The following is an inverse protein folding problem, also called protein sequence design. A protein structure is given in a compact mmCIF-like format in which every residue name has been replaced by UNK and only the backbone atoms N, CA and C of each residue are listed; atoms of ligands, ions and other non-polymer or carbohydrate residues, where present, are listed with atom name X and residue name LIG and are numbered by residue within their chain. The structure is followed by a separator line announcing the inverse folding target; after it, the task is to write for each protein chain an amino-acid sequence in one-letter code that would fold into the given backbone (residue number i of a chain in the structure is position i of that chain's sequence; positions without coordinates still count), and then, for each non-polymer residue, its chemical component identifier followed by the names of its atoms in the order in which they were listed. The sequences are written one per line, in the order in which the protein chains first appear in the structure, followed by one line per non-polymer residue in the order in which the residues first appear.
data_IF_336812069486
#
_entry.id   IF_336812069486
#
_cell.length_a   1.000
_cell.length_b   1.000
_cell.length_c   1.000
_cell.angle_alpha   90.00
_cell.angle_beta   90.00
_cell.angle_gamma   90.00
#
_symmetry.space_group_name_H-M   'P 1'
#
loop_
_entity.id
_entity.type
_entity.pdbx_description
1 polymer ?
#
# COMPACT_ATOMS: atom_id res chain seq x y z
N UNK A 1 -12.42 -11.74 -1.25
CA UNK A 1 -11.73 -10.08 -0.81
C UNK A 1 -11.43 -9.22 -2.06
N UNK A 2 -11.80 -8.20 -2.78
CA UNK A 2 -10.83 -7.51 -3.57
C UNK A 2 -10.12 -6.72 -2.83
N UNK A 3 -9.54 -6.45 -3.71
CA UNK A 3 -7.91 -4.80 -3.68
C UNK A 3 -8.24 -3.97 -3.01
N UNK A 4 -7.74 -3.44 -1.53
CA UNK A 4 -8.28 -2.61 -0.73
C UNK A 4 -6.87 -1.96 -0.28
N UNK A 5 -7.44 -0.88 -0.55
CA UNK A 5 -5.88 0.00 0.15
C UNK A 5 -6.63 1.15 1.68
N UNK A 6 -5.99 1.12 2.54
CA UNK A 6 -6.79 1.98 3.68
C UNK A 6 -5.85 3.00 4.32
N UNK A 7 -6.07 3.86 5.16
CA UNK A 7 -5.44 4.58 5.51
C UNK A 7 -6.17 5.26 6.81
N UNK A 8 -5.45 5.39 7.56
CA UNK A 8 -6.15 5.96 9.10
C UNK A 8 -5.14 7.17 9.30
N UNK A 9 -5.67 8.74 9.88
CA UNK A 9 -4.62 9.34 9.91
C UNK A 9 -5.70 10.66 10.47
N UNK A 10 -5.19 11.71 11.67
CA UNK A 10 -5.64 12.66 12.54
C UNK A 10 -6.01 13.74 11.32
N UNK A 11 -7.52 14.03 11.72
CA UNK A 11 -7.87 15.11 11.12
C UNK A 11 -7.45 16.00 10.73
N UNK A 12 -6.52 17.14 12.22
CA UNK A 12 -5.68 18.50 11.66
C UNK A 12 -4.61 18.01 10.70
N UNK A 13 -3.82 16.72 11.04
CA UNK A 13 -2.39 16.31 10.02
C UNK A 13 -3.23 16.15 8.60
N UNK A 14 -4.23 15.52 8.68
CA UNK A 14 -4.78 15.68 7.18
C UNK A 14 -4.90 16.88 6.43
N UNK A 15 -5.59 17.71 7.24
CA UNK A 15 -5.79 19.05 6.64
C UNK A 15 -4.47 20.07 6.57
N UNK A 16 -3.67 19.86 7.42
CA UNK A 16 -1.90 20.67 6.72
C UNK A 16 -1.49 19.95 5.79
N UNK A 17 -1.97 18.65 5.45
CA UNK A 17 -0.98 18.31 4.73
C UNK A 17 -1.56 18.19 3.16
N UNK A 18 -3.01 17.82 3.05
CA UNK A 18 -3.69 17.67 1.88
C UNK A 18 -3.78 18.97 0.58
N UNK A 19 -3.91 19.89 0.95
CA UNK A 19 -2.82 21.22 0.02
C UNK A 19 -1.92 20.43 -0.52
N UNK A 20 -0.62 20.00 -0.24
CA UNK A 20 0.25 19.08 -0.66
C UNK A 20 -0.04 18.68 -1.42
N UNK A 21 -0.72 17.53 -0.87
CA UNK A 21 -1.25 16.34 -1.26
C UNK A 21 -1.92 16.64 -2.86
N UNK A 22 -3.15 17.19 -2.88
CA UNK A 22 -3.63 17.71 -3.77
C UNK A 22 -3.04 18.25 -5.15
N UNK A 23 -2.03 19.44 -4.49
CA UNK A 23 -0.92 20.06 -5.62
C UNK A 23 -0.03 19.14 -5.76
N UNK A 24 0.92 18.10 -5.52
CA UNK A 24 1.76 17.34 -6.14
C UNK A 24 1.02 15.91 -7.10
N UNK A 25 -0.21 15.64 -6.31
CA UNK A 25 -0.89 14.35 -7.20
C UNK A 25 -1.72 14.90 -8.46
N UNK A 26 -1.86 16.95 -8.70
CA UNK A 26 -2.14 17.30 -9.71
C UNK A 26 -0.88 17.73 -10.84
N UNK A 27 0.25 17.59 -10.32
CA UNK A 27 1.53 18.07 -10.88
C UNK A 27 1.85 16.01 -11.32
N UNK A 28 1.62 14.75 -11.01
CA UNK A 28 1.52 13.60 -11.43
C UNK A 28 0.87 13.28 -12.85
N UNK A 29 -0.38 13.80 -12.82
CA UNK A 29 -1.46 13.59 -13.22
C UNK A 29 -1.27 13.28 -14.97
N UNK A 30 -0.34 13.83 -15.42
CA UNK A 30 -0.09 13.64 -16.72
C UNK A 30 0.29 11.87 -17.19
N UNK A 31 1.12 11.39 -15.99
CA UNK A 31 2.06 9.87 -15.48
C UNK A 31 0.88 9.27 -15.22
N UNK A 32 -0.30 9.18 -14.49
CA UNK A 32 -0.87 8.37 -13.97
C UNK A 32 -2.13 7.99 -15.25
N UNK A 33 -3.11 6.81 -14.66
CA UNK A 33 -4.47 6.98 -15.72
C UNK A 33 -4.92 7.57 -15.37
N UNK A 34 -5.71 7.75 -16.45
CA UNK A 34 -7.00 8.86 -16.56
C UNK A 34 -7.97 8.35 -15.25
N UNK A 35 -8.16 10.12 -14.32
CA UNK A 35 -9.06 9.46 -13.86
C UNK A 35 -10.36 10.50 -13.86
N UNK A 36 -11.59 9.86 -12.64
CA UNK A 36 -12.43 10.44 -13.34
C UNK A 36 -13.48 11.23 -11.85
N UNK A 37 -14.42 12.46 -12.02
CA UNK A 37 -15.28 13.03 -10.44
C UNK A 37 -16.41 12.06 -10.40
N UNK A 38 -17.23 13.35 -9.54
CA UNK A 38 -18.11 12.80 -9.08
C UNK A 38 -19.17 12.19 -9.70
N UNK A 39 -19.06 10.99 -10.43
CA UNK A 39 -20.00 10.72 -12.20
C UNK A 39 -19.67 10.92 -13.17
N UNK A 40 -20.16 10.59 -13.85
CA UNK A 40 -19.41 9.76 -15.34
C UNK A 40 -19.49 11.37 -16.44
N UNK A 41 -18.13 11.72 -16.48
CA UNK A 41 -17.44 12.55 -17.12
C UNK A 41 -17.30 13.82 -16.38
N UNK A 42 -16.94 13.64 -15.06
CA UNK A 42 -16.86 14.80 -14.25
C UNK A 42 -14.96 14.48 -14.09
N UNK A 43 -14.50 15.86 -14.27
CA UNK A 43 -12.68 15.30 -13.98
C UNK A 43 -12.52 15.40 -12.28
N UNK A 44 -11.46 14.70 -12.20
CA UNK A 44 -10.86 14.26 -10.63
C UNK A 44 -11.12 15.61 -10.16
N UNK A 45 -11.00 15.49 -8.65
CA UNK A 45 -11.24 16.94 -7.51
C UNK A 45 -9.96 17.22 -6.99
N UNK A 46 -9.70 18.02 -7.36
CA UNK A 46 -7.69 17.90 -6.55
C UNK A 46 -7.27 19.38 -5.85
N UNK A 47 -8.21 19.47 -4.89
CA UNK A 47 -8.63 20.58 -4.22
C UNK A 47 -7.88 20.55 -2.81
N UNK A 48 -7.45 21.46 -2.17
CA UNK A 48 -6.70 21.96 -1.01
C UNK A 48 -7.51 20.99 0.11
N UNK A 49 -8.89 21.45 0.55
CA UNK A 49 -9.85 20.42 1.33
C UNK A 49 -10.26 19.37 0.97
N UNK A 50 -10.29 18.51 -0.18
CA UNK A 50 -10.83 17.69 -0.74
C UNK A 50 -10.18 16.97 -2.48
N UNK A 51 -9.21 15.47 -1.76
CA UNK A 51 -8.98 14.94 -2.97
C UNK A 51 -9.93 14.07 -3.29
N UNK A 52 -10.50 13.80 -4.85
CA UNK A 52 -11.26 12.72 -4.80
C UNK A 52 -11.44 12.55 -6.50
N UNK A 53 -11.52 10.60 -6.49
CA UNK A 53 -11.33 10.79 -7.94
C UNK A 53 -11.87 9.15 -7.91
N UNK A 54 -12.25 8.77 -8.72
CA UNK A 54 -12.22 7.03 -9.02
C UNK A 54 -11.44 6.84 -11.00
N UNK A 55 -11.67 5.58 -10.88
CA UNK A 55 -11.15 5.25 -13.05
C UNK A 55 -12.27 5.53 -13.06
N UNK A 56 -11.86 6.12 -14.78
CA UNK A 56 -12.82 5.88 -15.79
C UNK A 56 -13.49 4.74 -16.11
N UNK A 57 -14.42 4.43 -16.59
CA UNK A 57 -15.48 3.53 -16.61
C UNK A 57 -14.82 2.78 -17.98
N UNK A 58 -15.00 1.67 -18.52
CA UNK A 58 -15.65 0.56 -17.19
C UNK A 58 -14.33 0.08 -16.05
N UNK A 59 -13.50 0.41 -15.95
CA UNK A 59 -12.49 0.58 -14.96
C UNK A 59 -12.30 1.11 -13.77
N UNK A 60 -13.47 1.50 -13.50
CA UNK A 60 -14.24 2.31 -11.97
C UNK A 60 -14.18 1.22 -11.37
N UNK A 61 -14.40 1.36 -9.96
CA UNK A 61 -14.50 0.56 -8.95
C UNK A 61 -15.27 1.22 -7.81
N UNK A 62 -14.70 1.76 -6.85
CA UNK A 62 -14.51 2.50 -6.05
C UNK A 62 -14.20 3.85 -5.87
N UNK A 63 -15.14 4.84 -4.91
CA UNK A 63 -14.42 6.44 -4.85
C UNK A 63 -13.44 6.74 -3.41
N UNK A 64 -12.19 6.86 -4.47
CA UNK A 64 -11.13 7.12 -3.42
C UNK A 64 -11.23 9.07 -2.82
N UNK A 65 -11.68 9.30 -1.66
CA UNK A 65 -11.83 10.46 -0.77
C UNK A 65 -10.41 10.51 0.10
N UNK A 66 -9.82 11.63 0.25
CA UNK A 66 -9.73 12.09 1.19
C UNK A 66 -9.59 13.46 1.39
N UNK A 67 -10.59 13.96 2.96
CA UNK A 67 -10.93 14.92 3.30
C UNK A 67 -10.83 15.05 4.71
N UNK A 68 -10.47 16.06 5.77
CA UNK A 68 -10.62 16.02 6.95
C UNK A 68 -11.97 15.64 7.77
N UNK A 69 -13.03 16.33 6.70
CA UNK A 69 -14.54 15.88 7.49
C UNK A 69 -15.07 14.98 7.55
N UNK A 70 -14.60 13.67 7.55
CA UNK A 70 -15.04 11.96 7.37
C UNK A 70 -14.43 11.26 9.20
N UNK A 71 -14.68 12.07 10.22
CA UNK A 71 -13.79 11.16 11.26
C UNK A 71 -14.76 10.21 11.91
N UNK A 72 -13.89 9.08 12.47
CA UNK A 72 -14.68 7.76 13.19
C UNK A 72 -14.71 8.85 14.59
N UNK A 73 -15.50 7.58 15.55
CA UNK A 73 -15.75 8.23 16.77
C UNK A 73 -14.29 8.13 17.55
N UNK A 74 -13.05 7.72 17.46
CA UNK A 74 -12.10 7.30 17.87
C UNK A 74 -11.18 9.29 17.47
N UNK A 75 -11.68 9.86 17.06
CA UNK A 75 -11.66 11.22 16.32
C UNK A 75 -10.14 10.84 15.43
N UNK A 76 -10.21 9.79 14.46
CA UNK A 76 -9.53 9.80 13.42
C UNK A 76 -10.16 10.06 11.89
N UNK A 77 -9.63 9.91 11.33
CA UNK A 77 -10.10 9.50 9.86
C UNK A 77 -9.55 8.00 9.24
N UNK A 78 -10.68 7.29 8.60
CA UNK A 78 -10.39 5.99 8.42
C UNK A 78 -11.28 5.91 6.78
N UNK A 79 -10.41 5.98 6.04
CA UNK A 79 -10.37 5.64 4.80
C UNK A 79 -10.10 4.56 4.09
N UNK A 80 -10.59 4.05 2.92
CA UNK A 80 -10.52 2.49 2.18
C UNK A 80 -10.97 2.87 1.26
N UNK A 81 -10.10 2.48 -0.01
CA UNK A 81 -10.49 2.36 -1.60
C UNK A 81 -9.99 1.07 -2.15
N UNK A 82 -10.84 0.20 -2.44
CA UNK A 82 -10.99 -1.01 -3.73
C UNK A 82 -10.56 -0.41 -5.20
N UNK A 83 -9.35 -1.22 -4.92
CA UNK A 83 -9.21 -0.81 -6.45
C UNK A 83 -9.56 -2.00 -7.25
N UNK A 84 -9.92 -2.93 -7.13
CA UNK A 84 -10.20 -4.16 -8.10
C UNK A 84 -10.97 -5.77 -7.11
N UNK A 85 -10.99 -6.55 -8.00
CA UNK A 85 -11.87 -7.85 -7.14
C UNK A 85 -10.60 -8.66 -7.28
N UNK A 86 -10.03 -9.34 -8.78
CA UNK A 86 -9.02 -10.38 -8.66
C UNK A 86 -7.72 -9.47 -9.38
N UNK A 87 -8.24 -8.99 -10.09
CA UNK A 87 -6.69 -7.75 -10.09
C UNK A 87 -6.89 -6.18 -10.49
N UNK A 88 -5.61 -5.80 -10.01
CA UNK A 88 -5.88 -4.35 -10.12
C UNK A 88 -6.20 -3.79 -11.00
N UNK A 89 -6.95 -2.21 -11.10
CA UNK A 89 -7.99 -1.44 -12.00
C UNK A 89 -6.71 -0.62 -12.09
N UNK A 90 -6.46 0.26 -13.49
CA UNK A 90 -5.67 0.91 -13.85
C UNK A 90 -5.64 2.24 -12.24
N UNK A 91 -6.81 2.96 -11.96
CA UNK A 91 -6.79 3.98 -11.00
C UNK A 91 -5.59 3.91 -9.67
N UNK A 92 -5.88 2.41 -9.82
CA UNK A 92 -5.18 2.05 -8.39
C UNK A 92 -3.83 2.84 -8.30
N UNK A 93 -2.61 2.41 -9.06
CA UNK A 93 -2.02 3.47 -9.19
C UNK A 93 -1.60 4.91 -8.75
N UNK A 94 -2.72 5.85 -9.15
CA UNK A 94 -3.48 7.00 -8.55
C UNK A 94 -3.02 6.57 -7.27
N UNK A 95 -4.29 5.89 -6.40
CA UNK A 95 -4.30 5.82 -5.36
C UNK A 95 -3.40 5.50 -4.68
N UNK A 96 -2.30 4.43 -4.81
CA UNK A 96 -1.34 4.17 -4.05
C UNK A 96 -0.05 5.88 -4.32
N UNK A 97 -0.09 6.85 -5.64
CA UNK A 97 0.83 7.60 -5.40
C UNK A 97 -0.11 8.58 -4.59
N UNK A 98 -1.10 8.94 -4.29
CA UNK A 98 -1.93 9.36 -3.48
C UNK A 98 -1.34 9.51 -1.94
N UNK A 99 -1.40 7.79 -1.63
CA UNK A 99 -1.10 7.29 -0.11
C UNK A 99 0.31 7.27 -0.04
N UNK A 100 1.45 7.43 -1.25
CA UNK A 100 2.27 7.97 -0.55
C UNK A 100 2.77 9.07 -0.22
N UNK A 101 2.09 10.01 -1.51
CA UNK A 101 2.30 11.06 -1.04
C UNK A 101 1.68 11.49 0.12
N UNK A 102 0.40 11.24 0.72
CA UNK A 102 -0.32 11.46 1.98
C UNK A 102 0.54 11.17 3.75
N UNK A 103 1.45 9.90 3.12
CA UNK A 103 2.12 9.43 4.65
C UNK A 103 3.70 10.49 3.96
N UNK A 104 3.80 10.82 2.94
CA UNK A 104 5.24 11.95 2.82
C UNK A 104 4.84 13.29 3.66
N UNK A 105 3.81 13.74 3.37
CA UNK A 105 3.60 15.22 3.45
C UNK A 105 2.58 15.05 5.49
N UNK A 106 2.39 13.95 5.91
CA UNK A 106 1.98 13.40 6.87
C UNK A 106 2.62 12.26 7.57
N UNK A 107 3.49 12.46 7.88
CA UNK A 107 4.31 10.47 8.52
C UNK A 107 3.83 9.73 9.30
N UNK A 108 3.04 10.53 9.98
CA UNK A 108 1.86 9.84 11.38
C UNK A 108 0.91 9.08 10.52
N UNK A 109 0.68 9.11 9.06
CA UNK A 109 -0.58 8.23 8.44
C UNK A 109 -0.32 7.05 8.40
N UNK A 110 -1.17 6.05 8.76
CA UNK A 110 -1.02 4.67 8.56
C UNK A 110 -1.20 4.44 7.20
N UNK A 111 -0.96 3.50 6.39
CA UNK A 111 -1.43 3.18 5.06
C UNK A 111 -1.07 1.30 5.15
N UNK A 112 -2.08 0.83 4.44
CA UNK A 112 -2.10 -0.68 4.67
C UNK A 112 -2.51 -0.80 3.50
N UNK A 113 -2.09 -1.53 2.66
CA UNK A 113 -2.66 -2.45 1.49
C UNK A 113 -2.96 -3.89 1.00
N UNK A 114 -4.06 -4.52 0.22
CA UNK A 114 -3.70 -6.40 0.68
C UNK A 114 -2.40 -6.30 -0.22
N UNK A 115 -2.17 -5.74 -1.06
CA UNK A 115 -1.07 -5.64 -2.04
C UNK A 115 0.29 -5.82 -1.46
N UNK A 116 1.09 -6.40 -2.02
CA UNK A 116 2.36 -6.66 -1.47
C UNK A 116 3.12 -5.65 -1.55
N UNK A 117 4.12 -5.13 -0.85
CA UNK A 117 5.59 -3.91 -1.13
C UNK A 117 6.06 -4.07 -2.88
N UNK A 118 6.10 -5.30 -3.35
CA UNK A 118 6.86 -4.81 -4.94
C UNK A 118 5.62 -4.40 -5.58
N UNK A 119 4.21 -4.56 -5.67
CA UNK A 119 3.24 -3.49 -6.71
C UNK A 119 3.01 -2.44 -5.86
N UNK A 120 3.94 -1.84 -5.16
CA UNK A 120 3.47 -0.51 -4.36
C UNK A 120 4.75 0.55 -5.26
N UNK A 121 6.38 -0.65 -6.11
CA UNK A 121 7.13 -0.06 -6.36
C UNK A 121 7.16 0.97 -7.70
N UNK A 122 6.03 0.92 -8.51
CA UNK A 122 5.90 1.62 -9.51
C UNK A 122 5.47 2.73 -9.34
N UNK A 123 4.41 3.27 -8.64
CA UNK A 123 3.88 4.70 -7.97
C UNK A 123 4.83 4.99 -7.01
N UNK A 124 5.41 4.36 -5.79
CA UNK A 124 6.74 5.12 -4.92
C UNK A 124 8.22 5.56 -6.54
N UNK A 125 7.97 5.09 -7.42
CA UNK A 125 9.34 5.65 -8.16
C UNK A 125 8.84 6.51 -8.91
N UNK A 126 7.36 6.53 -9.15
CA UNK A 126 6.84 7.73 -10.20
C UNK A 126 6.94 9.09 -8.99
N UNK A 127 6.62 8.88 -7.80
CA UNK A 127 6.31 10.01 -6.72
C UNK A 127 7.82 10.52 -6.97
N UNK A 128 8.65 9.27 -6.82
CA UNK A 128 10.47 10.04 -6.49
C UNK A 128 11.06 10.40 -7.84
N UNK A 129 11.03 10.06 -8.84
CA UNK A 129 11.28 10.79 -10.30
C UNK A 129 10.62 11.60 -10.53
N UNK A 130 9.31 12.27 -10.40
CA UNK A 130 8.64 13.50 -10.92
C UNK A 130 8.82 15.02 -9.86
N UNK A 131 8.60 14.26 -8.42
CA UNK A 131 8.80 15.09 -7.12
C UNK A 131 9.81 15.11 -6.62
N UNK A 132 10.62 14.36 -6.36
CA UNK A 132 11.87 14.37 -6.05
C UNK A 132 11.76 13.95 -4.34
N UNK A 133 10.30 12.59 -4.03
CA UNK A 133 10.06 12.87 -2.48
C UNK A 133 10.89 11.21 -2.56
N UNK A 134 12.03 11.16 -1.27
CA UNK A 134 12.43 10.26 -0.94
C UNK A 134 12.04 8.67 -0.29
N UNK A 135 10.46 8.63 -1.19
CA UNK A 135 9.68 7.42 -0.87
C UNK A 135 9.94 6.10 -1.27
N UNK A 136 9.79 4.88 -0.32
CA UNK A 136 9.57 3.78 -0.88
C UNK A 136 8.57 3.10 -0.12
N UNK A 137 8.20 1.82 -1.17
CA UNK A 137 7.16 1.01 -0.62
C UNK A 137 7.44 0.77 0.87
N UNK A 138 8.37 0.34 1.45
CA UNK A 138 8.68 -0.06 2.80
C UNK A 138 8.59 0.78 3.90
N UNK A 139 8.96 2.05 3.59
CA UNK A 139 8.65 3.47 4.16
C UNK A 139 6.93 3.66 4.10
N UNK A 140 6.30 3.73 3.16
CA UNK A 140 4.65 3.97 3.27
C UNK A 140 4.09 2.81 3.59
N UNK A 141 4.51 1.56 4.04
CA UNK A 141 3.20 0.77 4.11
C UNK A 141 4.01 0.05 5.21
N UNK A 142 4.82 0.39 5.97
CA UNK A 142 5.67 0.66 7.61
C UNK A 142 6.33 -1.33 7.26
N UNK A 143 6.47 -1.46 6.26
CA UNK A 143 6.60 -2.81 6.45
C UNK A 143 8.26 -3.59 6.31
N UNK A 144 8.48 -4.35 6.37
CA UNK A 144 9.89 -4.66 6.12
C UNK A 144 9.85 -6.09 5.44
N UNK A 145 11.07 -6.36 4.71
CA UNK A 145 11.66 -7.86 4.56
C UNK A 145 12.69 -8.41 5.44
N UNK A 146 11.99 -9.95 5.75
CA UNK A 146 12.79 -10.39 6.55
C UNK A 146 12.92 -11.81 6.08
N UNK A 147 14.51 -12.44 6.22
CA UNK A 147 15.30 -13.50 6.18
C UNK A 147 14.95 -14.09 7.20
N UNK A 148 14.19 -15.40 6.81
CA UNK A 148 14.23 -16.87 8.06
C UNK A 148 14.36 -17.43 7.91
N UNK A 149 14.96 -18.95 8.57
CA UNK A 149 15.46 -20.09 8.45
C UNK A 149 14.13 -21.10 9.18
N UNK A 150 13.49 -21.92 8.61
CA UNK A 150 13.27 -23.40 8.93
C UNK A 150 13.60 -23.99 10.00
N UNK A 151 12.84 -25.18 10.43
CA UNK A 151 13.45 -25.88 11.55
C UNK A 151 14.19 -27.11 10.63
N UNK A 152 14.02 -27.40 9.35
CA UNK A 152 14.93 -28.12 8.41
C UNK A 152 16.20 -27.14 8.12
N UNK A 153 16.44 -26.10 8.42
CA UNK A 153 17.84 -25.47 7.57
C UNK A 153 17.10 -24.77 6.77
N UNK A 154 16.66 -24.22 5.80
CA UNK A 154 16.06 -23.41 4.78
C UNK A 154 15.98 -22.36 5.12
N UNK A 155 16.39 -21.34 4.14
CA UNK A 155 16.42 -19.95 4.11
C UNK A 155 16.01 -19.72 3.20
N UNK A 156 14.35 -18.83 3.71
CA UNK A 156 13.65 -17.96 2.61
C UNK A 156 13.08 -16.91 2.79
N UNK A 157 12.25 -15.83 2.32
CA UNK A 157 12.35 -14.34 2.99
C UNK A 157 10.69 -14.64 2.80
N UNK A 158 10.45 -13.49 4.20
CA UNK A 158 9.18 -13.35 4.07
C UNK A 158 8.69 -11.51 4.06
N UNK A 159 7.93 -11.14 3.89
CA UNK A 159 7.68 -9.15 4.25
C UNK A 159 6.46 -9.47 5.36
N UNK A 160 6.87 -8.68 6.18
CA UNK A 160 5.53 -8.85 7.25
C UNK A 160 5.69 -6.82 7.96
N UNK A 161 5.60 -6.90 9.02
CA UNK A 161 5.46 -5.29 9.69
C UNK A 161 7.15 -5.73 10.53
N UNK A 162 7.14 -4.21 11.06
CA UNK A 162 8.60 -4.42 11.29
C UNK A 162 8.45 -5.58 12.79
N UNK A 163 7.64 -5.73 13.81
CA UNK A 163 7.64 -6.88 14.45
C UNK A 163 7.35 -8.06 13.81
N UNK A 164 8.57 -8.84 13.72
CA UNK A 164 8.18 -9.90 13.01
C UNK A 164 7.24 -11.29 13.58
N UNK A 165 6.72 -10.73 14.76
CA UNK A 165 5.96 -12.24 15.43
C UNK A 165 4.58 -12.35 15.11
N UNK A 166 4.04 -11.04 14.84
CA UNK A 166 2.66 -11.52 14.63
C UNK A 166 2.76 -12.56 12.49
N UNK A 167 4.03 -12.46 11.72
CA UNK A 167 4.31 -12.90 10.66
C UNK A 167 4.84 -14.37 11.20
N UNK A 168 5.57 -14.58 12.20
CA UNK A 168 5.92 -15.68 12.90
C UNK A 168 4.89 -16.70 12.98
N UNK A 169 3.80 -16.60 13.82
CA UNK A 169 2.90 -16.82 13.81
C UNK A 169 2.02 -17.05 12.79
N UNK A 170 1.88 -16.43 11.97
CA UNK A 170 0.75 -16.62 10.45
C UNK A 170 1.84 -17.73 9.89
N UNK A 171 3.58 -17.70 9.41
CA UNK A 171 3.77 -18.79 9.00
C UNK A 171 3.41 -20.03 9.53
N UNK A 172 3.67 -19.97 10.96
CA UNK A 172 3.63 -21.59 11.89
C UNK A 172 2.00 -21.79 11.27
N UNK A 173 1.11 -20.94 11.66
CA UNK A 173 -0.16 -21.44 11.12
C UNK A 173 -0.58 -22.24 9.74
N UNK A 174 0.05 -20.98 8.54
CA UNK A 174 0.48 -21.61 6.79
C UNK A 174 1.28 -22.82 6.96
N UNK A 175 2.17 -23.38 7.68
CA UNK A 175 3.21 -24.23 7.73
C UNK A 175 1.66 -25.54 8.43
N UNK A 176 1.30 -25.34 9.56
CA UNK A 176 0.24 -26.52 10.15
C UNK A 176 -0.82 -26.79 9.12
N UNK A 177 -1.15 -25.93 7.71
CA UNK A 177 -2.34 -26.20 7.25
C UNK A 177 -1.65 -26.59 5.80
N UNK A 178 -0.37 -27.10 5.69
CA UNK A 178 -0.03 -27.24 4.58
C UNK A 178 0.48 -26.58 3.65
N UNK A 179 -0.31 -25.49 3.66
CA UNK A 179 0.25 -24.42 2.48
C UNK A 179 1.42 -23.89 2.10
N UNK A 180 2.30 -24.43 3.12
CA UNK A 180 3.88 -23.48 3.02
C UNK A 180 4.34 -25.06 2.89
N UNK A 181 5.47 -25.34 2.42
CA UNK A 181 6.19 -26.29 2.64
C UNK A 181 7.67 -26.18 2.95
N UNK A 182 7.47 -25.29 4.17
CA UNK A 182 8.50 -25.05 4.77
C UNK A 182 8.08 -25.77 6.67
N UNK A 183 9.28 -25.92 7.47
CA UNK A 183 8.97 -26.50 8.77
C UNK A 183 9.52 -25.79 9.43
N UNK A 184 8.50 -25.55 10.83
CA UNK A 184 8.40 -25.29 12.12
C UNK A 184 9.18 -25.59 12.76
N UNK A 185 10.37 -24.83 13.77
CA UNK A 185 9.69 -23.57 14.44
C UNK A 185 10.78 -22.87 12.82
N UNK A 186 10.10 -21.55 13.05
CA UNK A 186 10.75 -20.53 12.05
C UNK A 186 11.23 -19.35 13.02
N UNK A 187 12.64 -19.21 12.32
CA UNK A 187 13.18 -18.27 13.29
C UNK A 187 13.63 -17.00 12.19
N UNK A 188 13.61 -15.69 12.57
CA UNK A 188 14.57 -14.57 12.10
C UNK A 188 15.78 -14.75 11.98
N UNK A 189 16.55 -14.59 10.91
CA UNK A 189 18.22 -14.40 10.63
C UNK A 189 17.98 -13.18 10.84
N UNK A 190 17.22 -12.02 10.07
CA UNK A 190 18.01 -10.68 9.97
C UNK A 190 16.92 -10.05 9.09
N UNK A 191 17.00 -8.76 8.96
CA UNK A 191 16.48 -7.94 7.85
C UNK A 191 17.52 -8.54 6.68
N UNK A 192 16.30 -8.64 5.44
CA UNK A 192 16.57 -8.82 4.16
C UNK A 192 16.64 -7.60 3.30
N UNK A 193 17.92 -7.23 2.27
CA UNK A 193 18.18 -6.63 1.56
C UNK A 193 17.95 -7.75 -0.34
N UNK A 194 17.51 -6.85 -1.14
CA UNK A 194 17.96 -7.39 -2.59
C UNK A 194 16.17 -8.09 -2.80
N UNK A 195 15.28 -7.79 -1.77
CA UNK A 195 13.92 -8.63 -1.92
C UNK A 195 13.39 -7.97 -2.68
N UNK A 196 13.35 -7.20 -3.57
CA UNK A 196 12.40 -6.77 -5.16
C UNK A 196 12.59 -7.59 -5.83
N UNK A 197 13.93 -8.51 -6.36
CA UNK A 197 14.25 -9.04 -7.51
C UNK A 197 13.69 -10.42 -7.53
N UNK A 198 13.01 -11.00 -6.51
CA UNK A 198 12.64 -12.21 -5.90
C UNK A 198 11.20 -12.70 -6.62
N UNK A 199 11.26 -14.14 -6.90
CA UNK A 199 9.74 -14.74 -7.35
C UNK A 199 8.95 -14.80 -6.33
N UNK A 200 7.74 -14.30 -5.59
CA UNK A 200 7.13 -14.99 -4.64
C UNK A 200 6.25 -16.66 -4.76
N UNK A 201 5.87 -17.14 -3.46
CA UNK A 201 5.33 -18.17 -3.89
C UNK A 201 4.48 -18.20 -4.06
N UNK A 202 3.65 -19.11 -5.41
CA UNK A 202 2.78 -19.10 -5.91
C UNK A 202 1.83 -19.03 -5.68
N UNK A 203 1.36 -19.23 -4.04
CA UNK A 203 0.23 -18.93 -3.25
C UNK A 203 0.35 -18.28 -1.93
N UNK A 204 1.69 -18.05 -2.16
CA UNK A 204 1.41 -17.09 -0.57
C UNK A 204 2.80 -15.87 -1.22
N UNK A 205 2.02 -14.63 -1.57
CA UNK A 205 2.50 -13.83 -2.35
C UNK A 205 3.22 -13.11 -1.40
N UNK A 206 3.86 -13.37 -0.16
CA UNK A 206 4.47 -12.28 0.80
C UNK A 206 5.88 -13.17 1.48
N UNK A 207 5.60 -14.41 0.70
CA UNK A 207 6.91 -15.23 1.20
C UNK A 207 7.85 -15.59 -0.25
N UNK A 208 9.35 -15.77 -0.10
CA UNK A 208 9.60 -15.72 -0.97
C UNK A 208 10.99 -17.26 -0.85
N UNK A 209 10.49 -18.33 -1.85
CA UNK A 209 11.70 -19.27 -1.37
C UNK A 209 12.86 -18.96 -1.81
N UNK A 210 13.99 -19.33 -1.53
CA UNK A 210 15.43 -19.12 -2.02
C UNK A 210 15.94 -20.21 -2.80
#
# INVERSE_FOLDING_TARGET
MGITHYWRVRPEALEQALPAVARDLAALRPYLPPLQGRGRGEEAVLQPDLVYFNGLEPADYEDFVLTPRDHTEDGRIFGFCKTGFVEQRPYGRAVMAALALLKWHCPEAAVNSDLLVADWDEPCRLVVRQLGYPVDPFWVLEREAWRLRDGGGREFLAEGERDPQHMLIWLDDLARQGALPLQPPFRVVGPADGFAERRPHPHIRSVYLL
#
